data_IF_298330116235
#
_entry.id   IF_298330116235
#
_cell.length_a   1.000
_cell.length_b   1.000
_cell.length_c   1.000
_cell.angle_alpha   90.00
_cell.angle_beta   90.00
_cell.angle_gamma   90.00
#
_symmetry.space_group_name_H-M   'P 1'
#
loop_
_entity.id
_entity.type
_entity.pdbx_description
1 polymer ?
#
# COMPACT_ATOMS: atom_id res chain seq x y z
N UNK A 1 -26.46 -7.33 -15.52
CA UNK A 1 -26.13 -8.60 -14.43
C UNK A 1 -25.88 -8.37 -12.96
N UNK A 2 -25.93 -9.35 -12.81
CA UNK A 2 -25.77 -9.83 -11.19
C UNK A 2 -24.61 -9.89 -10.42
N UNK A 3 -23.53 -8.64 -9.76
CA UNK A 3 -22.54 -8.50 -9.00
C UNK A 3 -22.10 -9.85 -8.08
N UNK A 4 -21.15 -10.26 -8.62
CA UNK A 4 -20.68 -11.43 -8.02
C UNK A 4 -20.20 -10.85 -6.48
N UNK A 5 -20.94 -11.95 -5.22
CA UNK A 5 -20.64 -11.81 -3.90
C UNK A 5 -19.69 -12.10 -3.42
N UNK A 6 -18.81 -11.77 -2.79
CA UNK A 6 -17.26 -11.90 -2.53
C UNK A 6 -17.62 -12.50 -1.40
N UNK A 7 -17.47 -13.63 -0.65
CA UNK A 7 -17.22 -14.77 0.50
C UNK A 7 -16.73 -13.35 1.43
N UNK A 8 -17.13 -13.66 3.05
CA UNK A 8 -16.63 -12.58 3.67
C UNK A 8 -15.30 -12.97 4.61
N UNK A 9 -14.72 -14.57 4.47
CA UNK A 9 -13.82 -14.91 4.86
C UNK A 9 -12.61 -14.25 3.88
N UNK A 10 -12.96 -14.52 2.61
CA UNK A 10 -12.04 -13.53 1.51
C UNK A 10 -12.05 -12.62 1.41
N UNK A 11 -12.93 -11.53 1.54
CA UNK A 11 -12.76 -9.80 1.79
C UNK A 11 -12.22 -9.86 3.03
N UNK A 12 -11.82 -10.44 3.89
CA UNK A 12 -11.97 -9.72 5.33
C UNK A 12 -10.22 -10.17 4.85
N UNK A 13 -9.71 -11.29 4.66
CA UNK A 13 -8.54 -11.85 4.01
C UNK A 13 -7.50 -10.78 3.72
N UNK A 14 -8.43 -10.26 2.39
CA UNK A 14 -8.02 -9.31 1.29
C UNK A 14 -7.47 -7.85 2.00
N UNK A 15 -8.71 -7.48 3.27
CA UNK A 15 -8.60 -6.17 3.89
C UNK A 15 -7.45 -5.89 4.84
N UNK A 16 -7.04 -7.52 5.82
CA UNK A 16 -6.11 -7.85 6.21
C UNK A 16 -4.67 -7.74 5.66
N UNK A 17 -4.51 -8.34 4.12
CA UNK A 17 -3.57 -8.25 3.27
C UNK A 17 -3.10 -6.73 2.97
N UNK A 18 -4.46 -6.18 2.63
CA UNK A 18 -3.93 -4.95 2.05
C UNK A 18 -3.98 -3.93 3.40
N UNK A 19 -3.85 -3.94 4.39
CA UNK A 19 -3.28 -3.34 5.42
C UNK A 19 -4.68 -2.18 5.91
N UNK A 20 -5.89 -1.96 4.94
CA UNK A 20 -6.80 -0.99 4.97
C UNK A 20 -6.32 -0.04 4.05
N UNK A 21 -5.55 -0.76 3.34
CA UNK A 21 -5.20 0.84 2.35
C UNK A 21 -5.60 0.19 0.90
N UNK A 22 -5.68 1.20 -0.38
CA UNK A 22 -5.86 0.98 -1.62
C UNK A 22 -4.13 0.47 -2.44
N UNK A 23 -4.57 -0.93 -3.17
CA UNK A 23 -3.60 -1.12 -3.50
C UNK A 23 -2.57 -0.60 -4.91
N UNK A 24 -3.18 0.49 -5.40
CA UNK A 24 -2.92 1.04 -6.27
C UNK A 24 -1.55 1.45 -6.19
N UNK A 25 -0.46 1.26 -7.35
CA UNK A 25 0.78 1.87 -7.08
C UNK A 25 0.96 3.22 -6.27
N UNK A 26 1.44 3.68 -5.23
CA UNK A 26 1.82 5.17 -5.15
C UNK A 26 0.44 5.77 -4.46
N UNK A 27 -0.52 5.04 -4.20
CA UNK A 27 -2.30 5.85 -3.80
C UNK A 27 -2.11 5.59 -2.33
N UNK A 28 -2.47 7.18 -1.07
CA UNK A 28 -1.76 6.82 -0.13
C UNK A 28 -2.94 7.19 0.83
N UNK A 29 -4.35 6.27 -0.39
CA UNK A 29 -5.51 6.47 0.22
C UNK A 29 -5.81 5.14 1.62
N UNK A 30 -6.11 5.67 2.67
CA UNK A 30 -6.32 4.54 3.78
C UNK A 30 -8.39 4.32 3.63
N UNK A 31 -8.38 3.54 3.31
CA UNK A 31 -9.88 3.19 3.17
C UNK A 31 -10.90 2.46 4.40
N UNK A 32 -10.42 2.90 5.36
CA UNK A 32 -10.84 2.34 6.85
C UNK A 32 -11.35 3.70 7.54
N UNK A 33 -12.99 3.82 7.84
CA UNK A 33 -12.54 5.19 8.77
C UNK A 33 -12.78 6.41 7.65
N UNK A 34 -13.66 7.78 7.97
CA UNK A 34 -13.23 9.04 7.50
C UNK A 34 -13.29 9.63 8.55
N UNK A 35 -12.48 10.59 8.66
CA UNK A 35 -12.58 11.56 10.08
C UNK A 35 -12.99 12.93 9.64
N UNK A 36 -13.30 13.47 8.52
CA UNK A 36 -14.00 14.39 7.78
C UNK A 36 -15.38 14.52 7.88
N UNK A 37 -15.74 13.01 7.55
CA UNK A 37 -17.38 12.66 7.84
C UNK A 37 -17.74 12.37 9.19
N UNK A 38 -16.85 11.77 9.78
CA UNK A 38 -16.91 11.46 11.64
C UNK A 38 -17.77 10.41 11.17
N UNK A 39 -17.04 9.16 10.35
CA UNK A 39 -17.55 8.20 10.31
C UNK A 39 -16.16 6.65 10.44
N UNK A 40 -15.92 6.58 11.61
CA UNK A 40 -14.52 6.35 12.17
C UNK A 40 -15.10 3.92 11.84
N UNK A 41 -16.11 3.68 11.62
CA UNK A 41 -16.30 2.31 11.66
C UNK A 41 -16.91 2.17 9.95
N UNK A 42 -16.53 2.99 9.46
CA UNK A 42 -17.15 2.89 7.75
C UNK A 42 -15.85 2.39 6.97
N UNK A 43 -16.22 1.83 5.80
CA UNK A 43 -15.49 0.93 5.03
C UNK A 43 -15.72 1.43 3.50
N UNK A 44 -15.02 2.22 3.05
CA UNK A 44 -14.54 3.14 1.73
C UNK A 44 -14.00 2.21 0.60
N UNK A 45 -13.82 1.02 0.61
CA UNK A 45 -12.75 0.26 -0.47
C UNK A 45 -14.06 -0.98 -1.47
N UNK A 46 -12.90 -0.88 -2.53
CA UNK A 46 -13.83 -1.77 -3.72
C UNK A 46 -12.97 -3.09 -3.35
N UNK A 47 -13.79 -3.97 -4.02
CA UNK A 47 -12.94 -5.19 -3.85
C UNK A 47 -12.97 -5.57 -5.86
N UNK A 48 -12.09 -4.84 -6.13
CA UNK A 48 -11.80 -4.79 -7.32
C UNK A 48 -11.36 -6.43 -7.75
N UNK A 49 -11.80 -6.65 -9.44
CA UNK A 49 -11.45 -7.88 -10.16
C UNK A 49 -9.97 -7.77 -10.56
N UNK A 50 -9.36 -8.71 -10.76
CA UNK A 50 -8.03 -8.09 -11.58
C UNK A 50 -8.32 -9.23 -13.08
N UNK A 51 -8.93 -10.39 -12.87
CA UNK A 51 -9.87 -10.98 -14.23
C UNK A 51 -11.03 -10.68 -13.52
N UNK A 52 -11.74 -10.03 -14.51
CA UNK A 52 -13.05 -9.78 -14.55
C UNK A 52 -13.85 -10.62 -14.04
N UNK A 53 -15.13 -10.93 -13.12
CA UNK A 53 -15.61 -12.00 -12.70
C UNK A 53 -16.78 -12.88 -13.74
N UNK A 54 -16.94 -11.76 -14.94
CA UNK A 54 -17.16 -12.52 -16.35
C UNK A 54 -16.61 -11.90 -17.98
N UNK A 55 -17.02 -12.88 -18.70
CA UNK A 55 -15.73 -13.01 -19.53
C UNK A 55 -15.42 -11.95 -20.67
N UNK A 56 -17.27 -10.61 -20.80
CA UNK A 56 -17.33 -9.69 -21.32
C UNK A 56 -16.55 -7.98 -20.22
N UNK A 57 -16.41 -8.43 -19.17
CA UNK A 57 -15.46 -7.38 -18.21
C UNK A 57 -14.22 -6.89 -18.46
N UNK A 58 -13.64 -6.35 -18.03
CA UNK A 58 -12.47 -5.84 -18.45
C UNK A 58 -11.07 -7.10 -17.82
N UNK A 59 -10.21 -7.28 -18.85
CA UNK A 59 -9.53 -8.46 -18.60
C UNK A 59 -10.01 -9.83 -18.37
N UNK A 60 -11.58 -9.95 -18.86
CA UNK A 60 -12.33 -10.70 -18.94
C UNK A 60 -11.90 -12.29 -19.77
N UNK A 61 -11.78 -13.30 -19.03
CA UNK A 61 -11.22 -14.30 -20.03
C UNK A 61 -12.99 -15.47 -19.89
N UNK A 62 -12.79 -16.13 -20.76
CA UNK A 62 -14.89 -17.48 -21.11
C UNK A 62 -13.88 -18.16 -19.97
N UNK A 63 -12.62 -19.01 -19.49
CA UNK A 63 -12.56 -20.04 -19.19
C UNK A 63 -12.38 -19.50 -17.66
N UNK A 64 -11.63 -18.86 -17.26
CA UNK A 64 -11.09 -18.59 -15.87
C UNK A 64 -11.84 -17.56 -15.29
N UNK A 65 -12.39 -16.37 -16.07
CA UNK A 65 -13.51 -15.59 -15.55
C UNK A 65 -14.36 -15.93 -14.13
N UNK A 66 -15.40 -16.87 -14.17
CA UNK A 66 -16.03 -17.46 -13.03
C UNK A 66 -15.39 -18.19 -12.23
N UNK A 67 -14.15 -18.71 -12.29
CA UNK A 67 -13.10 -19.08 -11.44
C UNK A 67 -12.72 -18.78 -10.66
N UNK A 68 -12.01 -17.78 -10.86
CA UNK A 68 -11.26 -16.78 -9.94
C UNK A 68 -11.69 -15.48 -9.63
N UNK A 69 -13.77 -15.23 -10.03
CA UNK A 69 -14.17 -14.54 -9.36
C UNK A 69 -14.43 -14.27 -7.57
N UNK A 70 -14.41 -15.16 -7.27
CA UNK A 70 -14.54 -15.54 -5.74
C UNK A 70 -12.75 -15.84 -5.09
N UNK A 71 -11.84 -15.77 -5.62
CA UNK A 71 -10.24 -16.51 -5.91
C UNK A 71 -9.80 -15.13 -4.61
N UNK A 72 -8.71 -15.15 -3.80
CA UNK A 72 -8.52 -13.65 -3.08
C UNK A 72 -7.42 -13.73 -3.78
N UNK A 73 -6.21 -14.40 -4.89
CA UNK A 73 -5.66 -13.84 -5.83
C UNK A 73 -6.02 -13.12 -6.82
N UNK A 74 -7.14 -12.92 -7.07
CA UNK A 74 -7.89 -12.53 -8.15
C UNK A 74 -8.14 -10.99 -7.71
N UNK A 75 -8.43 -10.63 -6.61
CA UNK A 75 -9.18 -9.47 -5.93
C UNK A 75 -7.74 -8.22 -5.58
N UNK A 76 -7.88 -7.33 -5.38
CA UNK A 76 -7.43 -5.67 -5.03
C UNK A 76 -8.29 -5.15 -3.80
N UNK A 77 -7.68 -4.36 -3.37
CA UNK A 77 -8.33 -3.82 -2.55
C UNK A 77 -8.01 -2.03 -3.16
N UNK A 78 -8.93 -1.27 -3.34
CA UNK A 78 -8.99 -0.25 -4.31
C UNK A 78 -9.87 1.04 -3.67
N UNK A 79 -9.17 1.89 -3.77
CA UNK A 79 -10.41 3.18 -3.70
C UNK A 79 -11.31 3.57 -4.87
N UNK A 80 -12.54 4.50 -4.74
CA UNK A 80 -13.48 4.53 -6.07
C UNK A 80 -12.37 5.10 -7.14
N UNK A 81 -11.80 6.16 -7.07
CA UNK A 81 -10.63 6.23 -7.95
C UNK A 81 -9.82 5.56 -8.59
N UNK A 82 -9.12 4.60 -7.87
CA UNK A 82 -8.36 3.47 -8.73
C UNK A 82 -9.33 2.46 -9.25
N UNK A 83 -10.21 1.89 -8.51
CA UNK A 83 -11.24 1.08 -9.61
C UNK A 83 -11.77 1.28 -10.26
N UNK A 84 -12.40 2.44 -10.55
CA UNK A 84 -12.71 3.25 -11.98
C UNK A 84 -11.72 3.42 -12.78
N UNK A 85 -11.09 4.13 -12.66
CA UNK A 85 -9.60 3.76 -13.38
C UNK A 85 -8.98 2.69 -14.13
N UNK A 86 -8.93 1.53 -13.13
CA UNK A 86 -8.43 0.24 -13.82
C UNK A 86 -9.60 -0.06 -14.91
N UNK A 87 -11.13 -0.29 -14.37
CA UNK A 87 -12.31 -0.59 -15.08
C UNK A 87 -12.78 -0.59 -16.17
N UNK A 88 -12.60 0.79 -16.10
CA UNK A 88 -13.28 2.49 -17.07
C UNK A 88 -12.77 2.87 -17.71
N UNK A 89 -12.03 3.60 -16.79
CA UNK A 89 -11.05 4.81 -18.02
C UNK A 89 -9.81 4.53 -18.35
N UNK A 90 -9.51 3.40 -18.41
CA UNK A 90 -8.11 3.04 -18.64
C UNK A 90 -7.74 1.30 -18.70
N UNK A 91 -8.91 0.29 -19.30
CA UNK A 91 -8.73 -0.84 -18.70
C UNK A 91 -7.57 -1.37 -19.69
N UNK A 92 -6.76 -0.97 -20.76
CA UNK A 92 -6.12 -1.37 -21.63
C UNK A 92 -4.66 -0.82 -20.97
N UNK A 93 -4.56 0.00 -20.04
CA UNK A 93 -3.10 0.96 -19.51
C UNK A 93 -2.89 -0.35 -18.30
N UNK A 94 -4.03 -1.21 -18.05
CA UNK A 94 -4.04 -2.17 -16.69
C UNK A 94 -4.08 -3.64 -17.04
N UNK A 95 -3.02 -4.31 -17.91
CA UNK A 95 -3.05 -5.69 -17.63
C UNK A 95 -2.65 -6.31 -16.81
N UNK A 96 -3.41 -7.56 -16.88
CA UNK A 96 -3.23 -8.52 -15.67
C UNK A 96 -2.07 -8.59 -14.71
N UNK A 97 -0.80 -8.95 -15.65
CA UNK A 97 0.29 -8.68 -14.98
C UNK A 97 0.72 -7.63 -14.04
N UNK A 98 0.49 -6.55 -14.83
CA UNK A 98 0.33 -5.21 -13.86
C UNK A 98 0.22 -5.12 -12.34
N UNK A 99 -1.38 -5.41 -12.43
CA UNK A 99 -2.22 -5.59 -11.45
C UNK A 99 -2.07 -6.65 -10.38
N UNK A 100 -1.53 -7.75 -10.70
CA UNK A 100 -0.68 -8.55 -9.78
C UNK A 100 0.57 -8.03 -9.19
N UNK A 101 1.65 -7.67 -10.12
CA UNK A 101 2.81 -6.98 -9.63
C UNK A 101 2.44 -6.11 -8.37
N UNK A 102 1.36 -4.92 -8.24
CA UNK A 102 1.08 -3.80 -7.65
C UNK A 102 0.78 -4.59 -6.46
N UNK A 103 -0.39 -6.00 -6.68
CA UNK A 103 -1.22 -6.47 -5.39
C UNK A 103 0.61 -7.04 -4.55
N UNK A 104 1.22 -7.70 -5.45
CA UNK A 104 2.31 -8.00 -4.66
C UNK A 104 3.19 -7.51 -4.05
N UNK A 105 3.61 -6.92 -4.55
CA UNK A 105 4.64 -5.62 -4.17
C UNK A 105 4.21 -4.78 -2.79
N UNK A 106 2.56 -4.44 -2.71
CA UNK A 106 1.77 -3.82 -1.76
C UNK A 106 1.54 -4.86 -0.58
N UNK A 107 1.26 -6.25 -0.97
CA UNK A 107 1.37 -7.34 0.30
C UNK A 107 2.50 -7.67 0.91
N UNK A 108 3.44 -7.79 0.22
CA UNK A 108 4.85 -7.53 0.69
C UNK A 108 5.10 -6.49 1.61
N UNK A 109 4.99 -5.31 1.26
CA UNK A 109 5.11 -4.23 1.75
C UNK A 109 4.57 -4.20 3.03
N UNK A 110 3.09 -4.85 3.51
CA UNK A 110 2.40 -4.44 4.78
C UNK A 110 2.86 -5.91 5.75
N UNK A 111 3.38 -7.01 5.02
CA UNK A 111 3.98 -8.27 5.68
C UNK A 111 4.81 -7.71 6.28
N UNK A 112 5.73 -7.03 5.49
CA UNK A 112 7.68 -6.86 6.25
C UNK A 112 6.64 -5.94 7.63
N UNK A 113 6.03 -4.85 7.50
CA UNK A 113 5.40 -3.41 8.20
C UNK A 113 4.62 -4.42 9.71
N UNK A 114 4.59 -5.61 9.67
CA UNK A 114 3.48 -6.24 10.77
C UNK A 114 4.67 -7.66 11.09
N UNK A 115 5.26 -7.92 10.26
CA UNK A 115 6.77 -8.94 10.83
C UNK A 115 7.04 -8.01 12.15
N UNK A 116 7.11 -6.40 11.93
CA UNK A 116 8.07 -5.92 13.20
C UNK A 116 7.13 -6.13 14.41
N UNK A 117 7.64 -7.14 15.27
CA UNK A 117 7.49 -7.55 16.57
C UNK A 117 7.83 -6.49 17.62
N UNK A 118 6.85 -6.25 18.77
CA UNK A 118 7.15 -5.44 20.10
C UNK A 118 8.43 -5.72 20.44
N UNK A 119 8.59 -6.55 20.65
CA UNK A 119 10.36 -7.34 21.13
C UNK A 119 11.05 -6.86 20.46
N UNK A 120 11.02 -6.52 18.77
CA UNK A 120 11.98 -6.54 18.07
C UNK A 120 12.79 -5.27 18.15
N UNK A 121 14.22 -5.13 18.73
CA UNK A 121 14.83 -3.66 18.54
C UNK A 121 15.38 -3.51 17.74
N UNK A 122 14.29 -1.84 17.51
CA UNK A 122 14.54 -1.42 15.84
C UNK A 122 15.70 0.12 15.86
N UNK A 123 16.27 0.33 15.34
CA UNK A 123 17.20 1.78 15.28
C UNK A 123 16.28 2.45 14.47
N UNK A 124 15.42 3.48 14.86
CA UNK A 124 14.40 4.72 13.98
C UNK A 124 15.61 5.63 14.25
N UNK A 125 16.18 5.72 12.93
CA UNK A 125 16.38 7.06 12.73
C UNK A 125 15.77 8.22 11.86
N UNK A 126 15.21 8.94 12.69
CA UNK A 126 14.43 10.34 12.31
C UNK A 126 15.56 11.11 11.92
N UNK A 127 15.18 11.31 10.51
CA UNK A 127 15.76 13.27 10.00
C UNK A 127 14.82 13.80 10.02
N UNK A 128 15.08 15.18 10.48
CA UNK A 128 13.90 16.50 10.62
C UNK A 128 15.41 17.32 9.91
N UNK A 129 14.97 17.88 8.98
CA UNK A 129 15.52 19.12 7.54
C UNK A 129 14.59 20.09 8.52
N UNK A 130 15.21 21.32 8.96
CA UNK A 130 14.72 22.75 9.16
C UNK A 130 15.14 23.60 7.75
N UNK A 131 14.08 23.76 7.20
CA UNK A 131 14.45 24.01 5.60
C UNK A 131 14.42 26.05 6.65
N UNK A 132 15.60 26.14 6.40
CA UNK A 132 16.11 27.65 6.22
C UNK A 132 15.85 28.94 5.11
N UNK A 133 16.53 29.82 5.22
CA UNK A 133 16.01 30.94 3.85
C UNK A 133 17.18 30.59 2.70
N UNK A 134 18.55 29.74 3.19
CA UNK A 134 19.08 29.00 2.47
C UNK A 134 19.63 27.39 2.05
N UNK A 135 18.60 26.49 2.03
CA UNK A 135 18.48 25.35 2.20
C UNK A 135 19.99 24.97 1.26
N UNK A 136 21.21 24.69 1.75
CA UNK A 136 22.49 23.49 1.50
C UNK A 136 21.82 22.42 1.37
N UNK A 137 21.68 21.90 -0.03
CA UNK A 137 21.38 20.97 -0.72
C UNK A 137 22.13 19.95 0.02
N UNK A 138 22.57 19.27 1.51
CA UNK A 138 23.14 18.40 1.74
C UNK A 138 22.89 16.77 1.17
N UNK A 139 23.78 16.02 -0.29
CA UNK A 139 23.12 15.29 -0.25
C UNK A 139 23.66 14.07 1.07
N UNK A 140 22.28 13.32 0.29
CA UNK A 140 22.30 11.64 1.30
C UNK A 140 23.61 10.84 1.69
N UNK A 141 24.29 11.22 0.75
CA UNK A 141 25.64 10.31 0.59
C UNK A 141 26.64 11.09 1.83
N UNK A 142 26.34 12.18 2.07
CA UNK A 142 27.13 13.76 2.93
C UNK A 142 26.70 13.14 4.26
N UNK A 143 25.46 13.24 4.34
CA UNK A 143 24.48 13.02 5.72
C UNK A 143 25.46 11.25 6.24
N UNK A 144 25.03 10.84 5.45
CA UNK A 144 25.90 9.03 5.77
C UNK A 144 27.16 9.52 6.31
N UNK A 145 28.09 10.03 5.20
CA UNK A 145 29.79 9.88 5.36
C UNK A 145 30.02 9.91 6.47
N UNK A 146 29.02 11.31 7.13
CA UNK A 146 29.18 12.42 8.60
C UNK A 146 28.54 11.20 9.35
N UNK A 147 27.77 10.17 9.21
CA UNK A 147 27.32 9.36 10.16
C UNK A 147 28.32 8.25 10.38
N UNK A 148 28.88 7.81 10.01
CA UNK A 148 29.90 6.54 9.69
C UNK A 148 30.71 6.53 10.81
N UNK A 149 31.49 7.38 11.08
CA UNK A 149 32.66 7.66 12.56
C UNK A 149 31.71 7.56 13.81
N UNK A 150 30.65 7.44 13.67
CA UNK A 150 30.36 7.27 14.59
C UNK A 150 29.51 5.78 15.38
N UNK A 151 30.38 5.21 16.49
CA UNK A 151 29.49 3.64 16.95
C UNK A 151 28.56 3.90 17.12
N UNK A 152 27.28 2.79 16.32
CA UNK A 152 25.98 2.80 17.08
C UNK A 152 25.58 2.91 18.46
N UNK A 153 24.48 3.58 18.61
CA UNK A 153 24.64 3.73 20.08
C UNK A 153 23.52 2.87 21.17
N UNK A 154 24.21 2.36 22.05
CA UNK A 154 24.02 1.16 22.87
C UNK A 154 22.47 1.51 22.86
N UNK A 155 21.59 0.32 23.01
CA UNK A 155 20.34 0.28 23.21
C UNK A 155 19.58 1.33 24.18
N UNK A 156 18.87 1.98 23.23
CA UNK A 156 18.04 3.08 24.42
C UNK A 156 18.75 4.27 24.60
N UNK A 157 20.47 4.52 23.83
CA UNK A 157 20.73 6.26 23.78
C UNK A 157 19.71 6.17 22.69
N UNK A 158 19.42 8.15 22.46
CA UNK A 158 19.25 8.72 21.77
C UNK A 158 20.10 10.17 21.43
N UNK A 159 20.59 9.65 19.97
CA UNK A 159 21.71 10.95 19.78
C UNK A 159 20.49 11.96 19.08
N UNK A 160 20.49 13.30 19.21
CA UNK A 160 20.29 14.49 18.76
C UNK A 160 21.45 15.11 17.94
N UNK A 161 20.99 14.99 16.82
CA UNK A 161 22.12 15.45 15.70
C UNK A 161 21.59 16.87 15.66
N UNK A 162 22.17 17.77 15.97
CA UNK A 162 21.90 19.17 15.93
C UNK A 162 23.23 19.66 14.93
N UNK A 163 22.33 19.80 13.40
CA UNK A 163 23.09 20.20 11.99
C UNK A 163 22.97 22.00 12.17
N UNK A 164 24.31 22.37 12.99
CA UNK A 164 24.55 23.89 12.80
C UNK A 164 24.66 24.13 11.77
N UNK A 165 24.55 25.00 10.59
CA UNK A 165 24.81 25.62 9.56
C UNK A 165 25.38 27.06 9.43
#
# INVERSE_FOLDING_TARGET
MAKTTIPNKVANALWARAGGCCQYRGCPDYLVGDLIAGREDGTFGFLAHIVADSPGGPRGDELRSARLAKKLENLMLMCARHHKLIDVDAPDDHPESLLLAMKAEHERRIARNVAIGPDMASHVVRFSAKIGENPALVSTREIFDAMLPHRPPASGETIDLELIG
#
